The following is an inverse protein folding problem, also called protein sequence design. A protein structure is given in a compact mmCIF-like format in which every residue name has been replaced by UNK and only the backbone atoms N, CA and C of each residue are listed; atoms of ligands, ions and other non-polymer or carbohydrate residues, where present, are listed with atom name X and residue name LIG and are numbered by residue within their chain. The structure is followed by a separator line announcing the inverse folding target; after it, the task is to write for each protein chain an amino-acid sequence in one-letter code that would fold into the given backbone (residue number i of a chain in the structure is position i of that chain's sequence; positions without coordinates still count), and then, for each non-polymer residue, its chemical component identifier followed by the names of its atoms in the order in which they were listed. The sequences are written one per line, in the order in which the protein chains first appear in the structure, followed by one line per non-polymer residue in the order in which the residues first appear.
data_IF_890480180544
#
_entry.id   IF_890480180544
#
_cell.length_a   1.000
_cell.length_b   1.000
_cell.length_c   1.000
_cell.angle_alpha   90.00
_cell.angle_beta   90.00
_cell.angle_gamma   90.00
#
_symmetry.space_group_name_H-M   'P 1'
#
loop_
_entity.id
_entity.type
_entity.pdbx_description
1 polymer ?
#
# COMPACT_ATOMS: atom_id res chain seq x y z
N UNK A 1 -9.13 -19.88 -13.94
CA UNK A 1 -9.57 -18.60 -13.05
C UNK A 1 -7.75 -18.66 -12.60
N UNK A 2 -7.27 -17.97 -13.40
CA UNK A 2 -5.32 -17.39 -12.63
C UNK A 2 -5.13 -17.79 -11.44
N UNK A 3 -4.42 -18.53 -11.10
CA UNK A 3 -3.71 -18.39 -9.87
C UNK A 3 -3.16 -17.21 -9.38
N UNK A 4 -3.77 -16.42 -8.63
CA UNK A 4 -3.55 -15.35 -8.31
C UNK A 4 -1.47 -15.23 -7.56
N UNK A 5 -1.25 -16.01 -7.39
CA UNK A 5 0.43 -16.37 -6.86
C UNK A 5 1.27 -16.14 -8.28
N UNK A 6 0.20 -15.77 -9.42
CA UNK A 6 1.43 -15.71 -10.61
C UNK A 6 1.01 -14.06 -10.77
N UNK A 7 0.68 -13.22 -10.51
CA UNK A 7 0.37 -11.99 -10.54
C UNK A 7 1.20 -11.15 -10.19
N UNK A 8 2.32 -10.57 -10.97
CA UNK A 8 3.98 -10.12 -10.27
C UNK A 8 3.18 -8.53 -10.01
N UNK A 9 1.95 -8.02 -10.08
CA UNK A 9 1.33 -6.76 -9.16
C UNK A 9 1.01 -7.57 -7.81
N UNK A 10 0.76 -8.55 -7.89
CA UNK A 10 -0.03 -8.76 -6.44
C UNK A 10 1.41 -9.06 -5.22
N UNK A 11 1.80 -9.81 -6.05
CA UNK A 11 3.42 -10.21 -5.05
C UNK A 11 3.74 -8.45 -5.26
N UNK A 12 4.54 -7.80 -5.73
CA UNK A 12 5.20 -6.82 -5.37
C UNK A 12 3.94 -6.17 -4.63
N UNK A 13 2.93 -5.64 -4.42
CA UNK A 13 1.99 -5.26 -3.45
C UNK A 13 1.79 -5.46 -2.01
N UNK A 14 1.92 -7.32 -1.90
CA UNK A 14 2.06 -7.79 -0.93
C UNK A 14 3.54 -7.57 -0.08
N UNK A 15 4.43 -7.82 -1.19
CA UNK A 15 5.31 -7.00 -0.01
C UNK A 15 5.69 -6.01 0.16
N UNK A 16 5.31 -4.69 -0.49
CA UNK A 16 5.07 -3.68 0.13
C UNK A 16 4.44 -3.56 1.44
N UNK A 17 3.51 -3.99 1.53
CA UNK A 17 2.58 -4.06 2.67
C UNK A 17 3.20 -4.63 3.70
N UNK A 18 4.19 -5.66 3.56
CA UNK A 18 5.05 -6.27 4.91
C UNK A 18 5.96 -5.28 5.23
N UNK A 19 6.75 -4.44 4.10
CA UNK A 19 7.39 -3.04 4.40
C UNK A 19 6.70 -2.49 4.92
N UNK A 20 5.67 -1.86 4.49
CA UNK A 20 4.67 -0.99 5.32
C UNK A 20 4.12 -1.84 6.66
N UNK A 21 3.83 -2.96 7.13
CA UNK A 21 3.91 -3.33 8.52
C UNK A 21 5.25 -2.99 9.34
N UNK A 22 6.26 -3.60 9.37
CA UNK A 22 7.44 -3.45 9.70
C UNK A 22 7.76 -2.04 9.67
N UNK A 23 7.38 -1.13 8.83
CA UNK A 23 8.25 0.37 8.89
C UNK A 23 7.67 1.22 10.02
N UNK A 24 6.00 0.73 9.86
CA UNK A 24 4.94 1.85 11.12
C UNK A 24 5.41 1.15 12.27
N UNK A 25 5.83 0.01 12.52
CA UNK A 25 6.50 -0.23 14.47
C UNK A 25 7.56 0.78 14.63
N UNK A 26 8.03 0.96 14.16
CA UNK A 26 8.98 1.97 14.72
C UNK A 26 8.27 3.25 14.20
N UNK A 27 7.14 3.85 13.76
CA UNK A 27 6.51 5.08 14.21
C UNK A 27 6.07 5.14 15.55
N UNK A 28 7.05 7.13 15.55
CA UNK A 28 6.42 7.52 17.43
C UNK A 28 5.36 7.23 17.86
N UNK A 29 5.02 7.48 18.73
CA UNK A 29 3.47 6.96 19.21
C UNK A 29 2.49 8.24 18.70
N UNK A 30 2.94 9.60 18.61
CA UNK A 30 1.98 10.11 18.34
C UNK A 30 1.31 10.20 16.47
N UNK A 31 2.22 9.72 16.30
CA UNK A 31 1.52 9.11 14.72
C UNK A 31 1.29 7.49 14.24
N UNK A 32 1.54 6.52 14.97
CA UNK A 32 1.29 5.58 14.73
C UNK A 32 -0.11 4.87 14.52
N UNK A 33 -1.17 5.74 15.42
CA UNK A 33 -2.39 5.87 15.28
C UNK A 33 -2.92 6.52 14.49
N UNK A 34 -2.21 7.17 13.73
CA UNK A 34 -2.62 8.68 12.72
C UNK A 34 -2.30 7.72 11.49
N UNK A 35 -1.29 8.42 10.99
CA UNK A 35 -0.49 8.38 9.98
C UNK A 35 0.31 6.65 9.49
N UNK A 36 0.56 5.68 9.97
CA UNK A 36 0.96 4.86 10.77
C UNK A 36 -0.54 3.65 10.34
N UNK A 37 -1.69 3.87 10.91
CA UNK A 37 -2.59 3.13 11.00
C UNK A 37 -3.51 3.43 9.64
N UNK A 38 -3.77 4.58 9.15
CA UNK A 38 -4.16 5.16 7.69
C UNK A 38 -2.97 5.00 6.40
N UNK A 39 -1.87 4.60 6.79
CA UNK A 39 -0.97 3.71 5.88
C UNK A 39 -1.04 2.23 5.53
N UNK A 40 -1.28 1.45 6.83
CA UNK A 40 -1.59 0.19 6.69
C UNK A 40 -2.83 -0.10 6.44
N UNK A 41 -4.33 0.79 6.30
CA UNK A 41 -5.26 0.48 5.82
C UNK A 41 -5.17 0.72 4.56
N UNK A 42 -4.76 1.47 3.74
CA UNK A 42 -4.72 2.07 2.20
C UNK A 42 -4.13 0.88 1.50
N UNK A 43 -2.83 -0.08 1.67
CA UNK A 43 -2.10 -0.49 1.42
C UNK A 43 -2.75 -2.21 1.74
N UNK A 44 -3.74 -2.34 2.74
CA UNK A 44 -4.10 -3.29 2.91
C UNK A 44 -5.64 -3.47 1.77
N UNK A 45 -6.07 -2.48 1.47
CA UNK A 45 -7.55 -1.95 0.59
C UNK A 45 -7.01 -2.27 -0.72
N UNK A 46 -5.87 -2.24 -0.97
CA UNK A 46 -4.93 -1.91 -2.13
C UNK A 46 -4.85 -3.23 -2.99
N UNK A 47 -3.81 -4.40 -1.67
CA UNK A 47 -4.14 -5.91 -2.06
C UNK A 47 -5.50 -6.15 -2.22
N UNK A 48 -6.01 -6.13 -1.44
CA UNK A 48 -7.71 -6.56 -1.80
C UNK A 48 -8.37 -6.06 -3.01
N UNK A 49 -8.16 -5.15 -3.70
CA UNK A 49 -8.60 -4.73 -4.55
C UNK A 49 -7.80 -5.20 -5.82
N UNK A 50 -6.64 -5.55 -5.97
CA UNK A 50 -5.90 -5.99 -6.91
C UNK A 50 -6.78 -7.61 -7.32
N UNK A 51 -6.84 -7.99 -5.63
CA UNK A 51 -7.22 -9.20 -5.41
C UNK A 51 -8.82 -9.69 -6.32
N UNK A 52 -9.74 -8.50 -5.92
CA UNK A 52 -10.61 -8.16 -6.45
C UNK A 52 -10.60 -7.89 -7.84
N UNK A 53 -10.19 -7.55 -8.30
CA UNK A 53 -9.92 -6.61 -9.95
C UNK A 53 -9.52 -7.65 -11.24
N UNK A 54 -8.58 -8.96 -10.08
CA UNK A 54 -8.24 -10.31 -11.23
C UNK A 54 -9.63 -11.23 -11.36
N UNK A 55 -10.23 -10.77 -10.31
CA UNK A 55 -11.86 -11.92 -10.81
C UNK A 55 -12.81 -11.29 -11.49
N UNK A 56 -12.68 -10.16 -11.85
CA UNK A 56 -13.59 -9.04 -11.88
C UNK A 56 -14.03 -9.09 -13.89
N UNK A 57 -14.92 -8.70 -13.91
CA UNK A 57 -15.23 -8.80 -15.45
C UNK A 57 -15.16 -7.67 -16.26
N UNK A 58 -15.62 -6.41 -15.41
CA UNK A 58 -15.38 -4.81 -15.89
C UNK A 58 -13.75 -4.76 -15.00
N UNK A 59 -12.42 -4.79 -15.48
CA UNK A 59 -11.28 -4.60 -15.00
C UNK A 59 -10.38 -3.33 -15.33
N UNK A 60 -11.25 -2.68 -15.91
CA UNK A 60 -10.60 -1.02 -16.75
C UNK A 60 -11.30 -0.22 -14.89
N UNK A 61 -12.38 0.12 -14.71
CA UNK A 61 -12.49 0.60 -13.64
C UNK A 61 -11.96 -0.28 -12.36
N UNK A 62 -11.88 -1.09 -12.27
CA UNK A 62 -10.97 -1.54 -10.78
C UNK A 62 -9.29 -1.03 -10.89
N UNK A 63 -8.60 -1.41 -12.23
CA UNK A 63 -7.53 -0.21 -11.90
C UNK A 63 -7.36 0.96 -12.06
N UNK A 64 -8.43 1.74 -12.62
CA UNK A 64 -8.45 3.13 -12.44
C UNK A 64 -8.36 3.27 -10.61
N UNK A 65 -9.22 2.82 -10.14
CA UNK A 65 -9.71 2.55 -8.40
C UNK A 65 -8.07 2.48 -7.97
N UNK A 66 -7.53 1.44 -8.63
CA UNK A 66 -5.98 0.62 -7.59
C UNK A 66 -5.02 1.83 -8.09
N UNK A 67 -4.92 2.63 -9.42
CA UNK A 67 -4.13 3.62 -9.11
C UNK A 67 -3.96 4.95 -8.51
N UNK A 68 -5.58 5.30 -8.45
CA UNK A 68 -5.65 6.39 -7.32
C UNK A 68 -5.16 5.83 -6.14
N UNK A 69 -5.66 5.09 -5.60
CA UNK A 69 -4.77 4.63 -4.05
C UNK A 69 -3.65 4.23 -4.10
N UNK A 70 -3.05 4.74 -4.97
CA UNK A 70 -1.51 4.20 -5.56
C UNK A 70 -1.15 5.19 -4.58
N UNK A 71 -0.95 6.38 -6.17
CA UNK A 71 -1.25 7.74 -5.17
C UNK A 71 -1.55 8.31 -4.24
N UNK A 72 -2.06 7.93 -3.32
CA UNK A 72 -2.39 8.00 -1.81
C UNK A 72 -1.83 7.56 -0.94
N UNK A 73 -1.51 6.42 -0.94
CA UNK A 73 -0.20 5.64 -0.20
C UNK A 73 1.09 6.32 -0.80
N UNK A 74 1.34 6.70 -1.90
CA UNK A 74 2.74 7.16 -2.36
C UNK A 74 2.55 8.56 -1.53
N UNK A 75 1.30 9.55 -1.13
CA UNK A 75 1.12 10.58 -0.61
C UNK A 75 2.20 10.72 1.13
N UNK A 76 1.09 9.48 1.22
CA UNK A 76 1.41 8.92 2.92
C UNK A 76 2.40 8.83 3.44
N UNK A 77 3.74 7.79 1.94
CA UNK A 77 4.89 7.92 2.49
C UNK A 77 5.69 8.68 2.16
N UNK A 78 5.39 9.88 1.44
CA UNK A 78 6.18 11.21 0.99
C UNK A 78 5.85 11.79 2.46
N UNK A 79 4.74 11.59 2.85
CA UNK A 79 4.47 12.93 4.28
C UNK A 79 5.53 12.53 5.38
N UNK A 80 5.12 10.72 5.34
CA UNK A 80 6.26 10.41 6.72
C UNK A 80 7.25 10.44 6.28
N UNK A 81 7.77 10.91 5.55
CA UNK A 81 9.36 10.94 4.92
C UNK A 81 10.05 12.54 5.17
N UNK A 82 8.72 13.49 4.90
CA UNK A 82 8.87 15.20 4.93
C UNK A 82 8.70 15.32 6.36
N UNK A 83 8.07 14.82 7.21
CA UNK A 83 8.17 15.12 8.38
C UNK A 83 9.39 13.91 9.62
N UNK A 84 10.21 13.67 8.98
CA UNK A 84 11.25 12.46 9.47
C UNK A 84 11.00 11.78 10.35
N UNK A 85 10.00 11.22 10.10
CA UNK A 85 9.26 9.99 10.97
C UNK A 85 9.94 8.65 10.17
N UNK A 86 10.23 8.69 9.33
CA UNK A 86 10.85 7.55 8.28
C UNK A 86 12.81 7.98 7.79
N UNK A 87 13.41 7.17 8.05
CA UNK A 87 14.75 7.55 7.94
C UNK A 87 15.14 7.79 6.46
N UNK A 88 15.97 8.88 6.15
CA UNK A 88 16.25 8.56 4.82
C UNK A 88 17.21 7.31 4.35
N UNK A 89 16.85 5.93 4.43
CA UNK A 89 17.80 5.36 3.81
C UNK A 89 17.92 5.73 2.20
N UNK A 90 19.05 5.78 1.66
CA UNK A 90 20.03 6.33 0.24
C UNK A 90 19.03 5.09 -0.30
N UNK A 91 18.53 5.73 -1.09
CA UNK A 91 18.13 5.31 -2.79
C UNK A 91 18.89 4.23 -3.37
#
# INVERSE_FOLDING_TARGET
MAQYQHLPIYKLTYDLLLRIMQVTKNFPREYRHTLGQKLKEEIIELVVMIYKANTAKDKEHHIEMILERIQVVQLLIRLSHDIRILPRKHY
#
